data_IF_289361836088
#
_entry.id   IF_289361836088
#
_cell.length_a   1.000
_cell.length_b   1.000
_cell.length_c   1.000
_cell.angle_alpha   90.00
_cell.angle_beta   90.00
_cell.angle_gamma   90.00
#
_symmetry.space_group_name_H-M   'P 1'
#
loop_
_entity.id
_entity.type
_entity.pdbx_description
1 polymer ?
#
# COMPACT_ATOMS: atom_id res chain seq x y z
N UNK A 1 15.99 1.08 9.50
CA UNK A 1 15.78 0.21 8.35
C UNK A 1 16.03 -0.97 8.53
N UNK A 2 15.12 -1.68 7.86
CA UNK A 2 15.57 -3.30 7.63
C UNK A 2 17.22 -3.77 7.44
N UNK A 3 17.67 -4.54 7.84
CA UNK A 3 19.35 -4.90 7.38
C UNK A 3 19.22 -6.10 7.28
N UNK A 4 19.34 -6.59 5.88
CA UNK A 4 19.56 -7.19 5.13
C UNK A 4 21.09 -7.41 3.86
N UNK A 5 21.63 -8.58 3.68
CA UNK A 5 22.64 -8.66 2.86
C UNK A 5 22.00 -8.24 1.64
N UNK A 6 22.46 -7.20 0.79
CA UNK A 6 22.40 -6.96 -0.36
C UNK A 6 21.90 -7.70 -1.78
N UNK A 7 22.86 -8.82 -1.37
CA UNK A 7 22.80 -10.36 -2.85
C UNK A 7 21.76 -11.01 -2.18
N UNK A 8 20.49 -10.76 -1.19
CA UNK A 8 19.35 -11.49 -1.54
C UNK A 8 18.33 -10.36 -1.85
N UNK A 9 18.43 -8.84 -2.19
CA UNK A 9 17.39 -8.07 -2.11
C UNK A 9 17.34 -7.84 -3.39
N UNK A 10 15.69 -8.09 -4.14
CA UNK A 10 15.35 -8.13 -5.15
C UNK A 10 14.55 -6.74 -4.94
N UNK A 11 14.98 -5.18 -5.32
CA UNK A 11 13.93 -4.35 -5.18
C UNK A 11 13.15 -4.13 -6.08
N UNK A 12 11.97 -3.30 -5.90
CA UNK A 12 11.04 -3.40 -7.59
C UNK A 12 11.29 -1.87 -7.66
N UNK A 13 10.80 -1.63 -9.01
CA UNK A 13 11.01 -0.45 -9.98
C UNK A 13 9.78 0.30 -8.87
N UNK A 14 10.29 1.81 -8.53
CA UNK A 14 9.27 3.02 -7.93
C UNK A 14 8.58 3.45 -8.99
N UNK A 15 7.19 3.56 -8.79
CA UNK A 15 6.35 4.41 -9.67
C UNK A 15 6.12 6.00 -9.00
N UNK A 16 5.61 7.14 -9.94
CA UNK A 16 5.14 8.18 -9.86
C UNK A 16 3.65 8.05 -9.11
N UNK A 17 2.89 8.46 -8.33
CA UNK A 17 1.83 8.40 -7.40
C UNK A 17 1.18 9.84 -7.78
N UNK A 18 1.72 10.80 -8.56
CA UNK A 18 1.21 12.44 -8.72
C UNK A 18 0.55 11.98 -10.01
N UNK A 19 0.51 11.08 -10.84
CA UNK A 19 0.03 10.22 -12.18
C UNK A 19 -1.45 9.89 -11.73
N UNK A 20 -1.78 9.16 -10.69
CA UNK A 20 -2.68 7.81 -10.52
C UNK A 20 -4.12 8.68 -10.68
N UNK A 21 -4.97 7.93 -11.10
CA UNK A 21 -6.65 8.61 -11.21
C UNK A 21 -7.01 7.78 -10.59
N UNK A 22 -8.05 8.20 -9.97
CA UNK A 22 -9.36 7.03 -9.48
C UNK A 22 -10.17 6.20 -10.55
N UNK A 23 -10.18 5.24 -10.09
CA UNK A 23 -10.94 3.98 -11.11
C UNK A 23 -9.40 3.54 -11.93
N UNK A 24 -8.55 3.24 -11.90
CA UNK A 24 -7.33 3.06 -11.60
C UNK A 24 -6.96 1.79 -11.52
N UNK A 25 -6.86 0.59 -11.73
CA UNK A 25 -6.62 -0.90 -10.88
C UNK A 25 -5.19 -1.27 -10.21
N UNK A 26 -5.03 -1.49 -9.19
CA UNK A 26 -4.00 -1.21 -7.91
C UNK A 26 -3.87 -2.87 -7.31
N UNK A 27 -3.00 -3.13 -7.07
CA UNK A 27 -2.61 -4.19 -6.34
C UNK A 27 -2.04 -4.28 -4.86
N UNK A 28 -2.88 -4.91 -4.34
CA UNK A 28 -2.21 -4.45 -2.71
C UNK A 28 -1.38 -6.18 -2.46
N UNK A 29 -0.29 -6.34 -1.80
CA UNK A 29 0.70 -7.28 -1.79
C UNK A 29 0.95 -7.25 -0.34
N UNK A 30 0.89 -8.60 0.46
CA UNK A 30 1.26 -8.57 2.20
C UNK A 30 0.98 -9.29 2.26
N UNK A 31 1.15 -10.11 3.63
CA UNK A 31 1.48 -11.10 4.13
C UNK A 31 0.29 -10.57 5.35
N UNK A 32 -0.83 -10.70 5.18
CA UNK A 32 -1.85 -11.11 6.33
C UNK A 32 -2.21 -12.51 7.16
N UNK A 33 -1.67 -12.07 8.70
CA UNK A 33 -1.94 -13.20 9.79
C UNK A 33 -0.78 -14.30 9.40
N UNK A 34 0.55 -13.53 8.33
CA UNK A 34 1.57 -14.61 8.41
C UNK A 34 1.78 -15.78 8.06
N UNK A 35 0.59 -16.49 7.29
CA UNK A 35 0.73 -17.53 6.59
C UNK A 35 0.78 -18.06 5.52
N UNK A 36 0.68 -16.87 4.63
CA UNK A 36 1.11 -17.14 3.18
C UNK A 36 1.30 -15.40 2.40
N UNK A 37 1.65 -15.75 1.77
CA UNK A 37 2.10 -13.83 0.57
C UNK A 37 0.45 -13.53 0.37
N UNK A 38 -0.31 -12.79 0.25
CA UNK A 38 -1.63 -12.40 -0.24
C UNK A 38 -1.56 -11.46 -1.07
N UNK A 39 -2.03 -11.71 -2.23
CA UNK A 39 -1.95 -10.64 -3.39
C UNK A 39 -4.20 -10.13 -3.46
N UNK A 40 -4.30 -9.18 -3.32
CA UNK A 40 -5.46 -8.44 -3.54
C UNK A 40 -5.80 -7.22 -4.96
N UNK A 41 -7.13 -7.46 -5.62
CA UNK A 41 -6.88 -6.77 -6.30
C UNK A 41 -8.05 -5.77 -6.51
N UNK A 42 -7.93 -4.65 -6.70
CA UNK A 42 -9.48 -3.40 -6.93
C UNK A 42 -8.35 -2.32 -7.78
N UNK A 43 -9.18 -1.26 -7.12
CA UNK A 43 -9.31 -0.01 -8.06
C UNK A 43 -8.83 1.68 -7.08
N UNK A 44 -8.33 2.45 -7.52
CA UNK A 44 -8.12 3.66 -6.59
C UNK A 44 -9.75 4.09 -6.34
N UNK A 45 -10.04 3.89 -5.42
CA UNK A 45 -11.40 4.61 -5.18
C UNK A 45 -11.47 6.29 -4.30
N UNK A 46 -10.04 6.76 -4.44
CA UNK A 46 -10.16 7.94 -3.54
C UNK A 46 -8.26 8.50 -3.82
N UNK A 47 -8.53 9.85 -4.16
CA UNK A 47 -6.48 10.60 -4.17
C UNK A 47 -6.80 11.90 -3.12
N UNK A 48 -5.77 11.97 -2.35
CA UNK A 48 -5.87 13.19 -1.41
C UNK A 48 -6.43 13.08 -0.21
N UNK A 49 -6.72 11.50 0.50
CA UNK A 49 -7.49 11.58 1.42
C UNK A 49 -6.77 12.15 2.73
N UNK A 50 -7.28 12.39 3.82
CA UNK A 50 -6.88 12.75 5.69
C UNK A 50 -7.28 11.77 5.86
N UNK A 51 -6.44 11.02 6.33
CA UNK A 51 -5.93 9.49 7.29
C UNK A 51 -6.25 10.29 9.00
N UNK A 52 -6.96 10.21 9.64
CA UNK A 52 -6.67 10.53 11.21
C UNK A 52 -6.04 9.39 12.05
N UNK A 53 -5.14 9.38 12.43
CA UNK A 53 -4.24 8.34 13.13
C UNK A 53 -5.26 8.10 14.47
N UNK A 54 -4.71 7.23 15.06
CA UNK A 54 -4.99 6.76 16.27
C UNK A 54 -4.58 7.67 18.01
N UNK A 55 -3.20 7.95 17.42
CA UNK A 55 -2.15 9.22 17.42
C UNK A 55 -2.58 10.41 18.12
N UNK A 56 -3.81 10.79 17.34
CA UNK A 56 -4.61 12.37 17.12
C UNK A 56 -3.15 13.11 15.66
N UNK A 57 -2.72 12.14 15.25
CA UNK A 57 -2.12 13.05 13.61
C UNK A 57 -2.73 13.28 12.19
N UNK A 58 -3.08 13.94 12.03
CA UNK A 58 -3.67 13.59 10.67
C UNK A 58 -2.51 13.54 9.83
N UNK A 59 -2.63 12.56 8.96
CA UNK A 59 -1.39 12.30 7.55
C UNK A 59 -2.47 12.82 6.14
N UNK A 60 -2.05 13.70 5.86
CA UNK A 60 -2.57 13.79 4.21
C UNK A 60 -1.87 12.94 2.53
N UNK A 61 -2.74 13.21 1.83
CA UNK A 61 -2.26 12.65 0.64
C UNK A 61 -2.71 11.08 0.72
N UNK A 62 -3.87 10.65 1.24
CA UNK A 62 -3.81 9.31 1.52
C UNK A 62 -4.25 8.66 0.00
N UNK A 63 -3.97 7.36 -0.28
CA UNK A 63 -4.37 6.98 -1.93
C UNK A 63 -5.85 5.79 -0.98
N UNK A 64 -6.70 5.68 -2.04
CA UNK A 64 -7.48 4.93 -1.12
C UNK A 64 -8.27 3.82 -2.10
N UNK A 65 -8.01 2.69 -1.77
CA UNK A 65 -8.64 1.71 -2.60
C UNK A 65 -9.73 0.79 -2.10
N UNK A 66 -10.09 -0.24 -2.90
CA UNK A 66 -11.00 -0.81 -2.66
C UNK A 66 -10.45 -2.60 -2.33
N UNK A 67 -9.39 -2.54 -3.10
CA UNK A 67 -8.45 -3.58 -2.59
C UNK A 67 -8.43 -4.52 -1.14
N UNK A 68 -8.65 -5.33 -0.97
CA UNK A 68 -8.88 -6.03 0.41
C UNK A 68 -7.43 -6.12 1.11
N UNK A 69 -7.44 -4.69 2.58
CA UNK A 69 -6.25 -4.70 3.38
C UNK A 69 -6.74 -5.28 4.54
N UNK A 70 -5.72 -6.01 5.14
CA UNK A 70 -6.01 -6.55 6.54
C UNK A 70 -4.77 -6.38 6.68
N UNK A 71 -5.20 -6.68 8.97
CA UNK A 71 -3.67 -6.87 9.28
C UNK A 71 -2.53 -7.47 9.34
N UNK A 72 -1.56 -7.19 8.48
CA UNK A 72 -0.79 -7.81 8.32
C UNK A 72 0.17 -7.54 6.66
N UNK A 73 -1.10 -6.79 6.25
CA UNK A 73 -0.74 -6.47 5.05
C UNK A 73 0.35 -4.79 5.17
#
# INVERSE_FOLDING_TARGET
MVEAPKEILKPIKVGESSSLKVGQQCLAIGNPFGFDHTLTVGVISGLNRDIFSKTGVTIGGGIQTDAAINPGN
#
